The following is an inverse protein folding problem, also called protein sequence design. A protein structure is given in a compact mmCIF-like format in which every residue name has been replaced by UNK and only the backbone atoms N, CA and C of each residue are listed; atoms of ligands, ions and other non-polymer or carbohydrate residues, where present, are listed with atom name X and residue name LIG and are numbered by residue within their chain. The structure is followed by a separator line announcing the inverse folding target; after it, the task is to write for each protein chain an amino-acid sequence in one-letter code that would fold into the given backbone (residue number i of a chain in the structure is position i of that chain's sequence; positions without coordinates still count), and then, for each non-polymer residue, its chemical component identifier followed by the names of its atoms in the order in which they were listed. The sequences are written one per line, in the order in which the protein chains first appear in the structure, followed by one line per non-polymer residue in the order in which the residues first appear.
data_IF_757679692587
#
_entry.id   IF_757679692587
#
_cell.length_a   1.000
_cell.length_b   1.000
_cell.length_c   1.000
_cell.angle_alpha   90.00
_cell.angle_beta   90.00
_cell.angle_gamma   90.00
#
_symmetry.space_group_name_H-M   'P 1'
#
loop_
_entity.id
_entity.type
_entity.pdbx_description
1 polymer ?
#
# COMPACT_ATOMS: atom_id res chain seq x y z
N UNK A 1 -10.51 -0.20 -29.53
CA UNK A 1 -10.97 -0.36 -28.63
C UNK A 1 -11.63 -1.88 -28.53
N UNK A 2 -11.30 -2.69 -29.62
CA UNK A 2 -12.11 -3.51 -29.32
C UNK A 2 -11.24 -5.09 -28.80
N UNK A 3 -10.34 -4.64 -28.23
CA UNK A 3 -9.67 -5.94 -27.75
C UNK A 3 -9.17 -5.87 -26.24
N UNK A 4 -9.93 -5.53 -25.31
CA UNK A 4 -9.46 -5.35 -23.94
C UNK A 4 -10.87 -6.36 -23.70
N UNK A 5 -9.36 -7.15 -23.00
CA UNK A 5 -9.56 -8.63 -22.17
C UNK A 5 -9.79 -7.88 -20.84
N UNK A 6 -10.96 -7.91 -20.28
CA UNK A 6 -11.46 -7.97 -18.68
C UNK A 6 -11.95 -9.39 -18.00
N UNK A 7 -11.34 -9.45 -16.85
CA UNK A 7 -11.37 -10.29 -15.72
C UNK A 7 -12.08 -10.34 -14.46
N UNK A 8 -12.80 -10.82 -14.03
CA UNK A 8 -13.52 -10.63 -12.89
C UNK A 8 -12.78 -11.77 -11.84
N UNK A 9 -12.39 -10.58 -10.85
CA UNK A 9 -11.55 -11.62 -9.77
C UNK A 9 -12.12 -11.46 -8.63
N UNK A 10 -12.54 -12.36 -7.81
CA UNK A 10 -13.31 -11.62 -6.40
C UNK A 10 -12.10 -11.09 -5.72
N UNK A 11 -12.65 -10.23 -4.36
CA UNK A 11 -12.27 -9.20 -3.90
C UNK A 11 -11.54 -9.85 -3.08
N UNK A 12 -11.93 -10.56 -2.40
CA UNK A 12 -11.48 -11.61 -1.32
C UNK A 12 -9.85 -12.33 -1.66
N UNK A 13 -9.84 -12.80 -2.66
CA UNK A 13 -9.25 -13.76 -3.37
C UNK A 13 -8.01 -12.63 -3.83
N UNK A 14 -8.55 -11.26 -4.65
CA UNK A 14 -7.38 -10.48 -4.90
C UNK A 14 -7.06 -9.76 -3.63
N UNK A 15 -7.35 -9.71 -2.73
CA UNK A 15 -7.00 -8.85 -0.67
C UNK A 15 -6.18 -9.90 -0.63
N UNK A 16 -5.89 -11.43 -0.48
CA UNK A 16 -5.20 -12.10 -0.08
C UNK A 16 -4.11 -12.67 -0.66
N UNK A 17 -4.20 -12.21 -2.03
CA UNK A 17 -3.04 -12.36 -3.70
C UNK A 17 -2.56 -11.36 -3.00
N UNK A 18 -2.90 -9.99 -2.92
CA UNK A 18 -1.94 -8.64 -2.23
C UNK A 18 -0.91 -8.82 -0.99
N UNK A 19 -2.01 -9.29 0.16
CA UNK A 19 -1.11 -9.66 1.37
C UNK A 19 0.21 -10.66 1.01
N UNK A 20 -0.20 -11.55 0.87
CA UNK A 20 0.82 -13.00 0.10
C UNK A 20 1.97 -12.07 -0.76
N UNK A 21 1.51 -11.51 -1.37
CA UNK A 21 2.78 -10.96 -2.35
C UNK A 21 3.42 -9.74 -1.61
N UNK A 22 2.98 -8.97 -0.96
CA UNK A 22 3.50 -7.84 -0.20
C UNK A 22 4.20 -8.75 0.83
N UNK A 23 3.86 -9.71 1.43
CA UNK A 23 5.26 -10.66 2.20
C UNK A 23 6.39 -10.98 1.59
N UNK A 24 5.80 -11.54 0.78
CA UNK A 24 6.72 -12.19 -0.37
C UNK A 24 7.83 -10.77 -0.76
N UNK A 25 8.09 -9.51 -0.09
CA UNK A 25 8.80 -8.74 -0.76
C UNK A 25 9.54 -8.23 0.58
N UNK A 26 8.77 -8.44 2.01
CA UNK A 26 9.45 -8.39 3.31
C UNK A 26 8.58 -7.46 3.51
N UNK A 27 7.52 -7.03 3.22
CA UNK A 27 6.19 -6.36 4.34
C UNK A 27 5.59 -6.99 5.14
N UNK A 28 6.20 -6.41 6.28
CA UNK A 28 5.11 -7.12 7.41
C UNK A 28 3.87 -7.37 7.29
N UNK A 29 3.30 -8.23 8.48
CA UNK A 29 2.37 -8.82 7.65
C UNK A 29 1.11 -7.84 7.82
N UNK A 30 0.69 -7.23 9.13
CA UNK A 30 0.16 -6.26 9.37
C UNK A 30 0.24 -5.36 8.83
N UNK A 31 1.38 -4.94 7.95
CA UNK A 31 1.44 -3.46 6.95
C UNK A 31 0.79 -4.27 5.60
N UNK A 32 1.03 -5.51 5.58
CA UNK A 32 1.24 -5.71 4.33
C UNK A 32 -0.62 -5.82 3.52
N UNK A 33 -1.45 -6.56 4.75
CA UNK A 33 -2.89 -5.90 5.45
C UNK A 33 -3.46 -4.85 4.87
N UNK A 34 -2.67 -3.10 5.46
CA UNK A 34 -2.87 -2.23 5.19
C UNK A 34 -2.81 -1.94 3.85
N UNK A 35 -1.80 -2.16 3.40
CA UNK A 35 -1.35 -2.33 1.68
C UNK A 35 -2.48 -2.51 1.05
N UNK A 36 -3.10 -4.04 1.01
CA UNK A 36 -4.13 -4.36 0.46
C UNK A 36 -4.91 -4.03 0.51
N UNK A 37 -5.39 -3.71 2.04
CA UNK A 37 -7.21 -3.09 2.10
C UNK A 37 -7.60 -1.90 1.57
N UNK A 38 -6.34 -0.97 1.14
CA UNK A 38 -6.69 0.72 0.87
C UNK A 38 -6.45 0.55 -0.78
N UNK A 39 -5.64 -0.74 -1.31
CA UNK A 39 -5.54 -0.26 -3.09
C UNK A 39 -6.58 -1.26 -3.25
N UNK A 40 -7.11 -2.20 -2.76
CA UNK A 40 -8.30 -2.97 -2.85
C UNK A 40 -9.22 -2.18 -2.95
N UNK A 41 -9.71 -1.60 -2.11
CA UNK A 41 -10.97 -0.56 -1.60
C UNK A 41 -10.98 0.78 -2.68
N UNK A 42 -9.68 0.79 -3.33
CA UNK A 42 -9.97 1.74 -4.54
C UNK A 42 -10.68 1.12 -5.66
N UNK A 43 -10.28 -0.22 -6.45
CA UNK A 43 -11.28 -1.45 -7.15
C UNK A 43 -12.10 -1.22 -6.95
N UNK A 44 -12.64 -1.77 -5.38
CA UNK A 44 -13.91 -1.65 -5.01
C UNK A 44 -15.05 -0.79 -4.84
N UNK A 45 -14.28 0.69 -5.58
CA UNK A 45 -14.62 2.06 -5.67
C UNK A 45 -14.63 2.67 -7.00
N UNK A 46 -14.40 1.78 -8.02
CA UNK A 46 -14.02 1.59 -9.38
C UNK A 46 -13.16 2.77 -9.83
N UNK A 47 -11.98 3.18 -8.96
CA UNK A 47 -10.44 3.80 -8.96
C UNK A 47 -9.47 2.68 -9.90
N UNK A 48 -9.48 2.93 -10.81
CA UNK A 48 -8.42 1.69 -11.31
C UNK A 48 -6.98 2.70 -11.06
N UNK A 49 -7.00 2.97 -11.37
CA UNK A 49 -6.07 3.94 -11.11
C UNK A 49 -5.09 3.84 -9.51
N UNK A 50 -5.71 3.73 -9.07
CA UNK A 50 -5.02 3.59 -7.73
C UNK A 50 -5.03 2.23 -6.62
N UNK A 51 -5.51 1.13 -7.43
CA UNK A 51 -5.62 -0.20 -7.17
C UNK A 51 -4.89 -1.06 -7.64
N UNK A 52 -5.29 -2.44 -7.41
CA UNK A 52 -4.26 -3.55 -8.22
C UNK A 52 -3.10 -3.21 -8.99
N UNK A 53 -3.57 -2.58 -9.86
CA UNK A 53 -2.28 -1.85 -11.04
C UNK A 53 -1.23 -1.13 -10.33
N UNK A 54 -1.36 -0.98 -9.54
CA UNK A 54 -0.56 -0.36 -8.69
C UNK A 54 0.50 -1.30 -7.95
N UNK A 55 -0.10 -2.45 -7.58
CA UNK A 55 0.86 -3.10 -7.33
C UNK A 55 2.43 -3.72 -7.66
N UNK A 56 2.41 -3.69 -8.74
CA UNK A 56 3.54 -4.45 -9.30
C UNK A 56 4.73 -3.06 -9.56
N UNK A 57 4.36 -2.07 -10.45
CA UNK A 57 4.77 -1.11 -10.99
C UNK A 57 5.80 0.23 -9.92
N UNK A 58 4.30 0.34 -8.85
CA UNK A 58 5.11 1.36 -8.01
C UNK A 58 5.27 0.62 -6.62
N UNK A 59 5.19 -0.32 -6.27
CA UNK A 59 5.83 -1.17 -4.92
C UNK A 59 6.22 -2.10 -5.16
N UNK A 60 6.09 -3.35 -5.96
CA UNK A 60 7.10 -4.21 -6.00
C UNK A 60 8.56 -3.64 -6.53
N UNK A 61 8.36 -3.24 -7.85
CA UNK A 61 9.94 -3.26 -8.25
C UNK A 61 10.32 -1.72 -7.84
N UNK A 62 9.66 -0.93 -6.72
CA UNK A 62 10.47 -0.17 -6.36
C UNK A 62 11.06 -0.15 -4.93
N UNK A 63 10.28 -1.27 -4.34
CA UNK A 63 10.78 -2.12 -3.25
C UNK A 63 11.91 -2.98 -3.40
N UNK A 64 12.10 -3.37 -4.59
CA UNK A 64 13.54 -4.10 -5.46
C UNK A 64 14.39 -3.25 -5.75
N UNK A 65 14.20 -2.24 -6.50
CA UNK A 65 15.12 -0.55 -6.46
C UNK A 65 15.49 -0.35 -5.37
N UNK A 66 15.08 -0.78 -4.25
CA UNK A 66 15.76 -0.11 -3.12
C UNK A 66 14.86 1.37 -2.80
N UNK A 67 14.11 1.56 -3.52
CA UNK A 67 13.38 2.75 -3.50
C UNK A 67 12.37 3.26 -2.46
N UNK A 68 11.89 2.16 -1.82
CA UNK A 68 10.59 1.89 -0.74
C UNK A 68 11.45 0.98 0.29
N UNK A 69 11.12 1.25 1.13
CA UNK A 69 11.44 0.27 2.59
C UNK A 69 10.26 -0.63 2.90
N UNK A 70 10.43 -1.96 2.93
CA UNK A 70 9.36 -3.16 2.93
C UNK A 70 8.70 -2.95 4.70
N UNK A 71 9.99 -2.54 5.41
CA UNK A 71 9.59 -2.13 6.70
C UNK A 71 9.45 -1.03 6.98
N UNK A 72 8.28 -0.62 7.14
CA UNK A 72 8.02 0.94 7.55
C UNK A 72 8.16 1.64 9.21
N UNK A 73 9.30 2.05 9.19
CA UNK A 73 10.15 2.86 10.52
C UNK A 73 9.57 4.09 10.55
N UNK A 74 8.46 4.71 11.04
CA UNK A 74 7.88 6.46 10.89
C UNK A 74 8.38 6.91 12.15
N UNK A 75 9.08 7.99 11.83
CA UNK A 75 9.05 8.53 12.99
C UNK A 75 8.21 9.91 13.39
N UNK A 76 8.13 10.36 14.27
CA UNK A 76 7.46 11.55 14.40
C UNK A 76 8.86 12.38 15.15
N UNK A 77 8.84 13.65 14.08
CA UNK A 77 9.96 14.66 14.42
C UNK A 77 9.83 16.13 15.26
N UNK A 78 8.46 16.51 15.17
CA UNK A 78 7.55 17.38 16.07
C UNK A 78 6.06 17.29 16.34
N UNK A 79 5.83 17.69 17.22
CA UNK A 79 4.18 17.38 17.72
C UNK A 79 3.99 19.03 18.55
N UNK A 80 2.80 18.98 18.26
CA UNK A 80 2.39 20.15 19.09
C UNK A 80 0.32 19.72 19.12
N UNK A 81 -0.45 20.56 20.20
CA UNK A 81 -1.65 20.45 20.43
C UNK A 81 -2.83 19.69 19.64
N UNK A 82 -2.23 20.31 17.87
CA UNK A 82 -3.33 19.69 16.88
C UNK A 82 -2.29 19.34 15.86
N UNK A 83 -0.77 19.35 15.70
CA UNK A 83 -0.22 19.04 14.63
C UNK A 83 1.13 18.32 14.82
N UNK A 84 1.54 17.22 14.06
CA UNK A 84 2.57 16.67 13.96
C UNK A 84 3.28 16.76 11.98
N UNK A 85 4.49 16.02 12.73
CA UNK A 85 5.28 16.39 11.34
C UNK A 85 6.03 15.17 11.40
N UNK A 86 5.73 14.76 10.68
CA UNK A 86 6.61 12.96 10.48
C UNK A 86 7.14 12.20 9.18
N UNK A 87 8.50 11.64 9.77
CA UNK A 87 9.56 11.58 8.69
C UNK A 87 8.77 10.33 8.76
N UNK A 88 8.69 9.49 7.29
CA UNK A 88 8.01 8.21 6.66
C UNK A 88 9.35 7.22 6.37
N UNK A 89 10.58 7.74 6.44
CA UNK A 89 12.19 7.25 6.02
C UNK A 89 11.91 6.07 4.82
N UNK A 90 10.95 6.69 3.78
CA UNK A 90 10.91 5.81 2.52
C UNK A 90 10.12 4.60 2.82
N UNK A 91 9.34 4.56 3.82
CA UNK A 91 8.27 3.45 4.33
C UNK A 91 7.29 3.26 3.21
N UNK A 92 5.97 2.24 3.73
CA UNK A 92 5.07 2.02 3.11
C UNK A 92 4.27 3.48 3.55
N UNK A 93 3.79 4.36 2.23
CA UNK A 93 2.44 5.48 2.50
C UNK A 93 1.14 5.24 2.76
N UNK A 94 0.67 4.14 2.45
CA UNK A 94 -0.43 3.64 3.20
C UNK A 94 -0.26 3.49 4.35
N UNK A 95 0.84 2.48 5.13
CA UNK A 95 0.97 2.34 6.71
C UNK A 95 0.84 3.71 7.11
N UNK A 96 2.21 4.57 6.53
CA UNK A 96 2.22 5.94 7.38
C UNK A 96 0.92 6.67 7.56
N UNK A 97 0.68 6.75 6.45
CA UNK A 97 -0.94 7.62 6.98
C UNK A 97 -2.14 7.25 7.44
N UNK A 98 -2.06 6.09 7.74
CA UNK A 98 -3.24 5.22 8.39
C UNK A 98 -2.68 5.28 9.81
N UNK A 99 -1.22 4.98 10.39
CA UNK A 99 -1.39 4.98 11.53
C UNK A 99 -1.00 6.61 11.61
N UNK A 100 -0.96 7.92 10.86
CA UNK A 100 -0.35 9.52 10.94
C UNK A 100 -2.41 10.00 11.41
N UNK A 101 -3.30 9.28 10.87
CA UNK A 101 -4.53 9.11 11.53
C UNK A 101 -4.86 9.29 12.37
N UNK A 102 -4.60 7.92 12.91
CA UNK A 102 -4.72 7.48 14.23
C UNK A 102 -4.09 8.10 15.60
N UNK A 103 -3.23 9.28 15.42
CA UNK A 103 -2.51 9.66 16.08
C UNK A 103 -3.84 10.96 16.31
#
# INVERSE_FOLDING_TARGET
MADEKFYWVDFDLLEQFMVDVFKGVGVPEEDAKICADVLITSDKRGIDSHGIGRLKPIYIDRIRAGQINPITNMKIVKEGPTTAVIDGQNGMGQVIAKKSMQM
#
